data_IF_599986771719
#
_entry.id   IF_599986771719
#
_cell.length_a   1.000
_cell.length_b   1.000
_cell.length_c   1.000
_cell.angle_alpha   90.00
_cell.angle_beta   90.00
_cell.angle_gamma   90.00
#
_symmetry.space_group_name_H-M   'P 1'
#
loop_
_entity.id
_entity.type
_entity.pdbx_description
1 polymer ?
#
# COMPACT_ATOMS: atom_id res chain seq x y z
N UNK A 1 6.47 -24.46 -12.87
CA UNK A 1 6.43 -24.81 -11.77
C UNK A 1 7.18 -24.22 -10.86
N UNK A 2 6.54 -22.57 -10.29
CA UNK A 2 7.17 -22.14 -9.24
C UNK A 2 6.08 -22.31 -8.15
N UNK A 3 6.80 -22.50 -7.42
CA UNK A 3 5.70 -22.14 -5.67
C UNK A 3 5.36 -20.74 -4.93
N UNK A 4 4.31 -20.87 -5.07
CA UNK A 4 3.41 -19.46 -4.58
C UNK A 4 3.79 -20.30 -3.45
N UNK A 5 5.17 -19.52 -2.13
CA UNK A 5 4.72 -19.34 -0.77
C UNK A 5 4.23 -18.20 -0.66
N UNK A 6 2.98 -18.07 0.12
CA UNK A 6 2.26 -16.93 0.62
C UNK A 6 3.09 -16.03 1.42
N UNK A 7 3.16 -14.54 1.89
CA UNK A 7 2.47 -13.74 3.36
C UNK A 7 2.84 -12.56 2.87
N UNK A 8 1.28 -11.89 3.16
CA UNK A 8 1.03 -10.57 3.21
C UNK A 8 2.12 -9.25 4.63
N UNK A 9 2.38 -8.62 4.32
CA UNK A 9 3.60 -7.81 5.49
C UNK A 9 4.03 -6.88 5.95
N UNK A 10 2.76 -6.64 6.94
CA UNK A 10 2.85 -5.40 7.69
C UNK A 10 4.11 -4.91 7.94
N UNK A 11 4.73 -3.63 8.05
CA UNK A 11 6.26 -3.34 8.73
C UNK A 11 5.84 -2.01 9.45
N UNK A 12 6.52 -2.04 11.05
CA UNK A 12 6.20 -0.84 11.48
C UNK A 12 7.43 -0.79 12.39
N UNK A 13 8.19 0.27 13.61
CA UNK A 13 8.19 1.47 13.20
C UNK A 13 9.70 2.03 13.22
N UNK A 14 9.66 3.23 13.06
CA UNK A 14 11.45 4.55 13.77
C UNK A 14 12.16 3.41 13.40
N UNK A 15 12.86 3.51 12.50
CA UNK A 15 14.50 3.22 12.39
C UNK A 15 15.27 2.17 12.70
N UNK A 16 14.80 0.90 13.58
CA UNK A 16 15.46 -0.06 13.51
C UNK A 16 14.44 -1.13 13.95
N UNK A 17 12.88 -1.15 14.22
CA UNK A 17 12.03 -1.95 14.88
C UNK A 17 10.76 -2.46 13.82
N UNK A 18 11.06 -3.98 13.22
CA UNK A 18 10.56 -4.43 12.13
C UNK A 18 9.51 -5.81 13.11
N UNK A 19 8.39 -5.20 13.18
CA UNK A 19 7.24 -6.27 13.53
C UNK A 19 6.15 -6.91 11.95
N UNK A 20 6.73 -8.24 12.23
CA UNK A 20 5.76 -9.21 11.33
C UNK A 20 4.74 -9.83 11.89
N UNK A 21 3.26 -9.43 11.68
CA UNK A 21 2.43 -10.71 12.03
C UNK A 21 1.84 -11.28 10.46
N UNK A 22 1.61 -12.37 10.46
CA UNK A 22 1.26 -13.45 9.88
C UNK A 22 -0.11 -13.50 9.93
N UNK A 23 -0.85 -13.48 8.67
CA UNK A 23 -2.29 -14.29 8.51
C UNK A 23 -3.26 -13.12 9.49
N UNK A 24 -2.78 -11.91 9.17
CA UNK A 24 -3.50 -10.66 9.66
C UNK A 24 -5.02 -11.07 9.24
N UNK A 25 -5.35 -11.12 8.41
CA UNK A 25 -6.80 -11.68 7.85
C UNK A 25 -6.88 -13.08 7.27
N UNK A 26 -7.55 -13.79 7.38
CA UNK A 26 -8.07 -15.33 7.06
C UNK A 26 -7.70 -15.54 5.42
N UNK A 27 -7.36 -16.50 4.92
CA UNK A 27 -7.44 -16.87 3.43
C UNK A 27 -8.82 -15.92 3.03
N UNK A 28 -9.99 -15.98 3.39
CA UNK A 28 -11.38 -15.85 2.28
C UNK A 28 -11.41 -14.23 2.81
N UNK A 29 -11.01 -14.12 3.99
CA UNK A 29 -11.29 -12.50 3.79
C UNK A 29 -10.14 -11.73 3.15
N UNK A 30 -8.81 -11.99 2.79
CA UNK A 30 -7.87 -11.58 1.90
C UNK A 30 -8.34 -11.91 0.53
N UNK A 31 -8.77 -13.03 -0.03
CA UNK A 31 -9.48 -13.01 -1.40
C UNK A 31 -10.35 -12.27 -1.65
N UNK A 32 -11.65 -11.98 -0.07
CA UNK A 32 -12.79 -11.37 -1.06
C UNK A 32 -12.20 -9.38 -0.95
N UNK A 33 -11.43 -9.30 0.24
CA UNK A 33 -10.59 -7.73 -0.03
C UNK A 33 -9.82 -7.53 -1.26
N UNK A 34 -9.27 -8.55 -1.51
CA UNK A 34 -8.19 -8.48 -2.81
C UNK A 34 -9.27 -8.01 -4.28
N UNK A 35 -10.26 -8.79 -4.54
CA UNK A 35 -11.65 -9.05 -5.36
C UNK A 35 -12.21 -7.63 -5.54
N UNK A 36 -11.78 -7.36 -3.97
CA UNK A 36 -12.75 -5.89 -4.00
C UNK A 36 -12.25 -4.62 -4.32
N UNK A 37 -10.46 -4.58 -3.78
CA UNK A 37 -9.63 -3.11 -3.92
C UNK A 37 -9.10 -3.54 -5.75
N UNK A 38 -9.18 -4.74 -6.50
CA UNK A 38 -8.59 -5.02 -7.63
C UNK A 38 -9.55 -4.19 -8.37
N UNK A 39 -10.85 -3.45 -8.18
CA UNK A 39 -11.79 -3.24 -8.81
C UNK A 39 -11.55 -1.52 -8.58
N UNK A 40 -10.15 -1.13 -8.09
CA UNK A 40 -10.04 0.86 -8.27
C UNK A 40 -9.53 0.81 -9.30
N UNK A 41 -9.74 2.05 -9.20
CA UNK A 41 -9.01 3.14 -10.91
C UNK A 41 -7.39 2.70 -11.13
N UNK A 42 -7.16 2.03 -10.69
CA UNK A 42 -5.65 1.93 -10.63
C UNK A 42 -4.83 2.38 -12.00
N UNK A 43 -3.63 3.15 -11.74
CA UNK A 43 -2.89 3.44 -13.38
C UNK A 43 -1.55 3.30 -12.80
N UNK A 44 -0.45 3.35 -13.84
CA UNK A 44 1.16 3.21 -13.87
C UNK A 44 0.93 4.54 -13.44
N UNK A 45 1.86 4.84 -12.25
CA UNK A 45 2.11 6.32 -11.58
C UNK A 45 3.56 6.67 -12.75
N UNK A 46 3.75 8.12 -12.47
CA UNK A 46 4.59 8.73 -12.98
C UNK A 46 5.79 9.00 -12.17
N UNK A 47 6.61 8.45 -12.24
CA UNK A 47 7.88 8.47 -11.25
C UNK A 47 9.14 9.72 -11.86
N UNK A 48 9.84 10.75 -11.47
CA UNK A 48 10.56 11.40 -11.91
C UNK A 48 11.63 10.92 -11.40
N UNK A 49 12.84 10.53 -12.01
CA UNK A 49 14.80 10.02 -11.25
C UNK A 49 15.50 10.97 -12.67
N UNK A 50 16.69 11.14 -11.83
CA UNK A 50 17.29 11.96 -12.66
C UNK A 50 17.15 12.60 -13.69
N UNK A 51 16.07 13.97 -13.77
CA UNK A 51 15.33 14.64 -14.62
C UNK A 51 14.64 13.88 -16.06
N UNK A 52 14.50 12.63 -15.47
CA UNK A 52 13.55 11.88 -16.50
C UNK A 52 12.43 11.06 -16.11
N UNK A 53 11.65 11.06 -17.02
CA UNK A 53 10.18 10.27 -16.39
C UNK A 53 10.27 8.90 -16.63
N UNK A 54 9.74 7.98 -16.03
CA UNK A 54 9.43 6.62 -16.18
C UNK A 54 8.23 6.21 -15.54
N UNK A 55 7.59 5.33 -16.35
CA UNK A 55 6.08 4.87 -15.84
C UNK A 55 6.64 2.95 -15.32
N UNK A 56 6.42 2.77 -14.10
CA UNK A 56 6.87 1.72 -13.53
C UNK A 56 5.57 0.68 -14.42
N UNK A 57 5.69 -0.39 -14.18
CA UNK A 57 4.84 -1.86 -14.96
C UNK A 57 3.62 -1.88 -13.88
N UNK A 58 3.80 -1.60 -12.55
CA UNK A 58 2.91 -1.81 -11.35
C UNK A 58 1.53 -0.45 -11.77
N UNK A 59 0.72 -0.43 -11.25
CA UNK A 59 -0.12 0.53 -11.37
C UNK A 59 -0.57 0.99 -9.55
N UNK A 60 -0.78 2.00 -9.31
CA UNK A 60 -0.69 3.10 -7.69
C UNK A 60 -2.50 3.33 -7.76
N UNK A 61 -2.66 3.42 -6.90
CA UNK A 61 -3.88 4.59 -6.61
C UNK A 61 -4.01 4.66 -5.24
N UNK A 62 -4.86 5.61 -4.65
CA UNK A 62 -4.78 6.30 -3.27
C UNK A 62 -5.61 6.62 -2.84
N UNK A 63 -5.83 6.26 -1.33
CA UNK A 63 -7.00 6.50 -0.58
C UNK A 63 -6.74 7.59 0.67
N UNK A 64 -7.71 8.38 1.36
CA UNK A 64 -7.25 9.27 2.90
C UNK A 64 -8.71 9.85 3.18
N UNK A 65 -8.01 10.41 3.66
CA UNK A 65 -8.62 11.28 4.61
C UNK A 65 -9.21 13.23 3.22
N UNK A 66 -10.20 13.74 3.37
CA UNK A 66 -10.51 15.26 3.25
C UNK A 66 -9.41 15.86 3.14
N UNK A 67 -9.31 17.01 2.46
CA UNK A 67 -8.22 17.59 2.03
C UNK A 67 -6.83 17.13 2.65
N UNK A 68 -6.48 16.16 2.47
CA UNK A 68 -5.33 15.47 1.92
C UNK A 68 -4.49 16.05 0.63
N UNK A 69 -3.00 16.92 0.84
CA UNK A 69 -2.73 16.72 -0.61
C UNK A 69 -1.06 15.90 0.02
N UNK A 70 -1.39 14.66 -1.09
CA UNK A 70 0.05 13.53 -1.28
C UNK A 70 0.97 13.79 -2.57
N UNK A 71 2.19 14.41 -2.60
CA UNK A 71 2.77 15.12 -3.00
C UNK A 71 3.69 13.59 -4.08
N UNK A 72 3.21 13.04 -4.94
CA UNK A 72 4.59 11.64 -5.76
C UNK A 72 5.12 11.98 -6.26
N UNK A 73 6.73 12.22 -6.36
CA UNK A 73 7.33 12.70 -6.97
C UNK A 73 7.44 13.57 -8.13
N UNK A 74 6.49 14.89 -7.21
CA UNK A 74 6.60 16.44 -8.14
C UNK A 74 5.14 15.96 -9.03
N UNK A 75 4.59 15.64 -8.36
CA UNK A 75 3.16 15.30 -8.88
C UNK A 75 2.14 15.36 -7.67
N UNK A 76 1.16 16.28 -7.41
CA UNK A 76 0.17 15.95 -6.04
C UNK A 76 -1.15 15.79 -7.00
N UNK A 77 -1.26 14.46 -5.95
CA UNK A 77 -2.34 13.53 -6.12
C UNK A 77 -3.64 13.75 -5.03
N UNK A 78 -4.90 14.55 -5.39
CA UNK A 78 -5.77 14.42 -3.70
C UNK A 78 -6.00 12.87 -4.00
N UNK A 79 -5.88 12.24 -3.04
CA UNK A 79 -6.51 10.55 -2.46
C UNK A 79 -8.03 10.70 -2.72
N UNK A 80 -8.68 9.61 -3.19
CA UNK A 80 -10.01 9.27 -3.03
C UNK A 80 -10.65 9.22 -1.60
N UNK A 81 -11.72 9.83 -1.21
CA UNK A 81 -12.31 9.65 0.46
C UNK A 81 -12.84 7.68 0.09
N UNK A 82 -12.23 7.66 1.86
CA UNK A 82 -12.21 6.02 1.69
C UNK A 82 -13.32 5.06 1.23
N UNK A 83 -13.19 4.22 0.64
CA UNK A 83 -13.82 3.21 0.03
C UNK A 83 -14.69 2.43 1.11
N UNK A 84 -15.73 1.52 1.14
CA UNK A 84 -15.99 0.78 1.80
C UNK A 84 -15.07 -0.47 2.60
N UNK A 85 -14.23 -1.06 1.54
CA UNK A 85 -13.30 -1.92 2.10
C UNK A 85 -12.18 -1.18 2.36
N UNK A 86 -11.95 -0.30 2.60
CA UNK A 86 -10.65 0.40 3.55
C UNK A 86 -11.38 0.66 4.68
N UNK A 87 -12.49 1.20 4.76
CA UNK A 87 -13.13 1.31 6.34
C UNK A 87 -13.51 0.16 7.38
N UNK A 88 -13.81 -0.96 6.39
CA UNK A 88 -13.06 -2.24 6.76
C UNK A 88 -12.24 -2.35 7.52
N UNK A 89 -10.94 -2.29 6.77
CA UNK A 89 -9.98 -2.44 6.97
C UNK A 89 -8.62 -1.62 7.59
N UNK A 90 -9.31 -0.19 7.67
CA UNK A 90 -8.57 0.61 8.82
C UNK A 90 -8.35 0.64 9.76
N UNK A 91 -9.65 0.07 10.74
CA UNK A 91 -10.07 0.01 12.23
C UNK A 91 -8.95 -0.94 12.52
N UNK A 92 -9.29 -1.93 11.71
CA UNK A 92 -8.52 -3.27 12.37
C UNK A 92 -6.71 -3.11 12.20
N UNK A 93 -6.56 -2.53 11.38
CA UNK A 93 -5.18 -2.13 10.95
C UNK A 93 -4.55 -0.73 12.88
N UNK A 94 -5.29 -0.53 12.19
CA UNK A 94 -5.11 0.70 13.70
C UNK A 94 -5.39 0.02 15.03
N UNK A 95 -6.28 -0.42 15.43
CA UNK A 95 -6.23 -1.59 16.63
C UNK A 95 -5.27 -2.18 16.99
N UNK A 96 -4.79 -2.42 15.82
CA UNK A 96 -3.86 -3.70 15.60
C UNK A 96 -2.30 -3.09 15.97
N UNK A 97 -2.09 -2.18 15.42
CA UNK A 97 -0.54 -1.19 15.30
C UNK A 97 -0.69 -0.26 16.35
N UNK A 98 -1.97 0.08 16.90
CA UNK A 98 -1.92 1.00 18.40
C UNK A 98 -1.50 2.69 17.59
N UNK A 99 -1.86 2.81 16.25
CA UNK A 99 -1.59 4.42 15.71
C UNK A 99 -2.84 4.52 14.72
N UNK A 100 -3.04 5.53 14.44
CA UNK A 100 -3.62 6.02 13.48
C UNK A 100 -3.49 6.51 12.02
N UNK A 101 -4.24 5.99 10.98
CA UNK A 101 -3.99 6.75 9.80
C UNK A 101 -4.45 7.26 8.95
N UNK A 102 -4.10 8.36 8.34
CA UNK A 102 -5.25 9.13 7.13
C UNK A 102 -5.19 9.21 6.00
N UNK A 103 -3.92 7.96 5.68
CA UNK A 103 -3.57 8.18 4.09
C UNK A 103 -3.29 6.38 3.49
N UNK A 104 -3.44 5.88 2.29
CA UNK A 104 -3.06 4.71 1.99
C UNK A 104 -2.70 4.87 0.52
N UNK A 105 -1.68 4.36 0.63
CA UNK A 105 -1.13 4.32 -1.39
C UNK A 105 -1.05 2.17 -1.19
N UNK A 106 -2.30 2.15 -2.15
CA UNK A 106 -2.52 0.56 -2.91
C UNK A 106 -1.08 0.85 -4.34
N UNK A 107 -0.53 -0.28 -3.73
CA UNK A 107 -0.43 -0.87 -4.92
C UNK A 107 -0.39 -2.22 -5.75
N UNK A 108 -0.85 -2.47 -6.74
CA UNK A 108 -1.05 -3.39 -7.19
C UNK A 108 -0.38 -4.09 -8.30
N UNK A 109 0.29 -5.67 -8.70
CA UNK A 109 1.03 -6.42 -9.44
C UNK A 109 0.33 -7.41 -9.81
N UNK A 110 0.29 -7.06 -11.19
CA UNK A 110 -0.42 -8.42 -12.20
C UNK A 110 0.47 -9.60 -12.26
N UNK A 111 1.63 -9.67 -12.19
CA UNK A 111 2.29 -10.61 -11.99
C UNK A 111 3.66 -9.90 -11.87
N UNK A 112 4.98 -11.51 -11.32
CA UNK A 112 6.11 -11.20 -11.09
C UNK A 112 6.73 -10.26 -11.69
N UNK A 113 6.65 -10.05 -12.98
CA UNK A 113 7.44 -9.02 -13.61
C UNK A 113 7.37 -7.83 -12.91
N UNK A 114 6.78 -7.11 -12.54
CA UNK A 114 6.05 -6.15 -11.71
C UNK A 114 6.98 -5.64 -10.65
N UNK A 115 7.89 -4.62 -10.32
CA UNK A 115 8.49 -4.40 -9.18
C UNK A 115 8.60 -3.16 -9.29
N UNK A 116 9.36 -2.47 -7.77
CA UNK A 116 9.65 -1.12 -7.07
C UNK A 116 11.24 -2.16 -7.16
N UNK A 117 12.15 -0.90 -7.14
CA UNK A 117 13.06 -0.81 -7.01
C UNK A 117 13.46 -0.42 -5.57
N UNK A 118 14.84 -0.59 -5.32
CA UNK A 118 15.04 -0.24 -3.59
C UNK A 118 15.07 1.22 -3.27
N UNK A 119 14.33 1.91 -2.63
CA UNK A 119 13.86 3.06 -2.12
C UNK A 119 13.61 2.58 -1.00
N UNK A 120 13.34 4.22 -0.19
CA UNK A 120 13.08 4.46 1.10
C UNK A 120 11.95 5.68 1.44
N UNK A 121 10.97 5.67 2.18
CA UNK A 121 9.82 6.53 2.14
C UNK A 121 10.12 8.09 2.95
N UNK A 122 11.26 8.49 2.05
CA UNK A 122 12.08 9.66 2.60
C UNK A 122 11.60 10.97 2.13
N UNK A 123 9.90 11.36 2.54
CA UNK A 123 9.30 12.24 2.06
C UNK A 123 9.56 13.43 3.40
N UNK A 124 9.14 14.35 3.16
CA UNK A 124 9.47 15.71 4.17
C UNK A 124 8.47 15.72 4.62
N UNK A 125 6.78 14.89 4.32
CA UNK A 125 5.87 14.85 5.63
C UNK A 125 6.00 13.54 6.62
N UNK A 126 7.26 12.91 6.01
CA UNK A 126 7.11 11.75 7.02
C UNK A 126 8.53 12.27 7.74
N UNK A 127 8.77 12.98 7.91
CA UNK A 127 9.87 13.61 8.66
C UNK A 127 9.98 13.60 10.27
N UNK A 128 8.05 14.06 10.78
CA UNK A 128 8.07 13.69 11.90
C UNK A 128 7.67 12.18 12.11
N UNK A 129 8.10 11.71 13.14
CA UNK A 129 8.17 10.10 13.41
C UNK A 129 6.38 9.52 13.21
N UNK A 130 6.39 8.95 11.76
CA UNK A 130 5.36 8.50 11.09
C UNK A 130 5.46 7.06 11.11
N UNK A 131 4.10 6.69 11.45
CA UNK A 131 3.92 4.80 11.57
C UNK A 131 3.55 4.48 9.55
N UNK A 132 4.37 3.70 9.12
CA UNK A 132 3.80 2.80 7.94
C UNK A 132 3.42 1.58 8.32
N UNK A 133 2.01 0.67 7.22
CA UNK A 133 1.74 -0.20 7.92
C UNK A 133 1.42 -0.55 6.24
N UNK A 134 2.13 -1.63 6.09
CA UNK A 134 2.04 -2.67 4.88
C UNK A 134 1.34 -3.39 4.75
N UNK A 135 -0.20 -3.78 4.48
CA UNK A 135 -1.00 -4.71 4.21
C UNK A 135 -0.96 -5.01 2.46
N UNK A 136 -0.66 -6.34 2.63
CA UNK A 136 -0.84 -7.12 1.21
C UNK A 136 -1.58 -8.56 1.13
N UNK A 137 -2.11 -7.95 0.37
CA UNK A 137 -3.46 -9.27 0.15
C UNK A 137 -3.14 -10.30 -1.29
N UNK A 138 -3.87 -11.37 -0.95
CA UNK A 138 -3.07 -12.70 -1.91
C UNK A 138 -4.47 -13.13 -2.82
N UNK A 139 -4.48 -13.21 -4.06
CA UNK A 139 -5.41 -14.09 -4.46
C UNK A 139 -5.21 -15.57 -3.72
N UNK A 140 -6.08 -16.39 -4.53
CA UNK A 140 -6.05 -17.96 -4.39
C UNK A 140 -5.41 -18.25 -4.76
N UNK A 141 -4.43 -19.12 -3.81
CA UNK A 141 -3.50 -20.30 -4.34
C UNK A 141 -4.40 -21.32 -4.75
N UNK A 142 -4.64 -21.19 -6.29
CA UNK A 142 -4.57 -22.96 -7.14
C UNK A 142 -3.18 -23.38 -7.22
#
# INVERSE_FOLDING_TARGET
MFHYKSFAQVVCNVFTNITYIPNFYSQEESIEMFIKLSKCPFKPPIIKFCGKSYRPLRKSFSYGDMDLEYEYFGHCELPLPWNRTMLKMKPDVEKKTGFEYNFVLLNFYESDHEKIGAHEDNKPSLYQSVNIATLSLEPAVT
#
